data_IF_748619711846
#
_entry.id   IF_748619711846
#
_cell.length_a   1.000
_cell.length_b   1.000
_cell.length_c   1.000
_cell.angle_alpha   90.00
_cell.angle_beta   90.00
_cell.angle_gamma   90.00
#
_symmetry.space_group_name_H-M   'P 1'
#
loop_
_entity.id
_entity.type
_entity.pdbx_description
1 polymer ?
#
# COMPACT_ATOMS: atom_id res chain seq x y z
N UNK A 1 6.71 -3.49 -13.08
CA UNK A 1 5.78 -4.29 -11.74
C UNK A 1 4.64 -3.64 -12.17
N UNK A 2 3.79 -4.52 -11.60
CA UNK A 2 2.07 -4.55 -11.28
C UNK A 2 2.05 -4.26 -10.28
N UNK A 3 0.45 -3.56 -9.98
CA UNK A 3 0.53 -2.94 -8.18
C UNK A 3 -1.50 -2.83 -8.49
N UNK A 4 -1.67 -3.63 -7.03
CA UNK A 4 -2.47 -3.64 -6.61
C UNK A 4 -2.37 -2.94 -5.11
N UNK A 5 -3.41 -1.68 -5.26
CA UNK A 5 -3.67 -0.85 -3.81
C UNK A 5 -4.75 -1.08 -3.00
N UNK A 6 -5.00 -1.12 -2.01
CA UNK A 6 -6.54 -1.92 -1.11
C UNK A 6 -6.67 -0.63 -0.60
N UNK A 7 -7.36 -0.96 0.27
CA UNK A 7 -8.16 -0.28 1.75
C UNK A 7 -8.11 -1.06 3.06
N UNK A 8 -7.89 -2.33 2.52
CA UNK A 8 -8.59 -3.22 3.85
C UNK A 8 -7.53 -4.73 3.31
N UNK A 9 -7.06 -4.72 2.41
CA UNK A 9 -5.90 -6.24 2.07
C UNK A 9 -7.74 -7.01 0.85
N UNK A 10 -7.43 -8.32 0.94
CA UNK A 10 -8.59 -9.13 0.03
C UNK A 10 -9.60 -9.43 0.77
N UNK A 11 -10.06 -8.11 0.79
CA UNK A 11 -11.40 -8.63 1.59
C UNK A 11 -13.02 -9.79 0.62
N UNK A 12 -12.62 -9.45 -0.80
CA UNK A 12 -13.72 -10.17 -1.32
C UNK A 12 -13.23 -10.91 -2.31
N UNK A 13 -14.39 -11.47 -3.23
CA UNK A 13 -13.46 -12.19 -4.15
C UNK A 13 -13.11 -11.98 -5.28
N UNK A 14 -13.48 -10.38 -5.96
CA UNK A 14 -13.55 -9.56 -7.09
C UNK A 14 -11.95 -9.01 -6.92
N UNK A 15 -11.61 -8.79 -5.18
CA UNK A 15 -10.20 -7.81 -5.44
C UNK A 15 -9.14 -9.14 -5.36
N UNK A 16 -9.35 -10.43 -4.56
CA UNK A 16 -8.62 -12.15 -4.64
C UNK A 16 -8.65 -12.25 -6.43
N UNK A 17 -9.91 -12.24 -7.15
CA UNK A 17 -9.18 -12.55 -8.53
C UNK A 17 -8.58 -11.59 -9.45
N UNK A 18 -8.29 -10.39 -9.07
CA UNK A 18 -7.31 -9.33 -9.33
C UNK A 18 -5.96 -9.66 -8.66
N UNK A 19 -5.76 -10.12 -8.02
CA UNK A 19 -4.31 -10.55 -7.54
C UNK A 19 -4.24 -11.65 -8.06
N UNK A 20 -4.65 -12.37 -8.27
CA UNK A 20 -4.51 -14.29 -9.13
C UNK A 20 -3.90 -13.56 -10.59
N UNK A 21 -4.65 -12.38 -11.33
CA UNK A 21 -4.79 -12.12 -12.46
C UNK A 21 -3.64 -11.10 -12.57
N UNK A 22 -2.98 -9.99 -11.41
CA UNK A 22 -1.73 -9.91 -11.40
C UNK A 22 -0.61 -10.54 -11.54
N UNK A 23 -0.41 -11.97 -10.94
CA UNK A 23 0.39 -12.83 -10.42
C UNK A 23 0.88 -13.76 -11.84
N UNK A 24 -0.61 -13.73 -12.32
CA UNK A 24 -0.47 -14.70 -13.51
C UNK A 24 -0.13 -16.10 -13.00
N UNK A 25 -0.12 -16.19 -12.34
CA UNK A 25 -0.17 -17.74 -11.67
C UNK A 25 -1.04 -18.14 -10.03
N UNK A 26 -1.40 -19.49 -10.07
CA UNK A 26 -2.06 -19.62 -8.51
C UNK A 26 -1.16 -18.69 -7.21
N UNK A 27 -1.44 -18.53 -6.46
CA UNK A 27 -1.30 -18.05 -4.85
C UNK A 27 -0.31 -19.07 -4.34
N UNK A 28 -0.38 -20.29 -4.43
CA UNK A 28 0.01 -21.84 -3.92
C UNK A 28 1.57 -21.97 -4.73
N UNK A 29 1.48 -20.92 -5.79
CA UNK A 29 2.87 -21.25 -6.50
C UNK A 29 3.47 -20.10 -6.72
N UNK A 30 3.32 -18.95 -5.89
CA UNK A 30 3.70 -17.69 -6.07
C UNK A 30 4.85 -17.35 -4.46
N UNK A 31 5.65 -16.60 -4.55
CA UNK A 31 6.25 -16.30 -3.61
C UNK A 31 6.31 -14.86 -3.05
N UNK A 32 6.23 -14.54 -1.83
CA UNK A 32 5.82 -12.93 -1.36
C UNK A 32 6.46 -12.78 -0.34
N UNK A 33 6.56 -11.56 -0.03
CA UNK A 33 7.23 -11.07 0.81
C UNK A 33 6.32 -9.88 1.57
N UNK A 34 6.14 -9.87 2.85
CA UNK A 34 5.21 -9.14 3.75
C UNK A 34 6.20 -7.83 4.34
N UNK A 35 5.49 -6.62 3.98
CA UNK A 35 6.17 -5.09 4.53
C UNK A 35 5.76 -5.08 5.81
N UNK A 36 6.20 -5.34 7.00
CA UNK A 36 4.93 -4.90 8.03
C UNK A 36 5.38 -3.38 9.10
N UNK A 37 6.45 -2.82 8.26
CA UNK A 37 7.00 -1.68 8.75
C UNK A 37 6.06 -0.41 9.41
N UNK A 38 4.84 -0.36 8.70
CA UNK A 38 3.89 0.97 8.68
C UNK A 38 3.73 0.97 10.56
N UNK A 39 3.06 0.05 10.71
CA UNK A 39 2.62 -0.11 12.39
C UNK A 39 3.42 0.05 13.23
N UNK A 40 4.92 0.10 12.83
CA UNK A 40 5.94 0.04 14.73
C UNK A 40 5.68 1.02 15.57
N UNK A 41 5.57 2.15 14.82
CA UNK A 41 5.10 3.26 15.34
C UNK A 41 3.82 3.79 16.84
N UNK A 42 2.91 2.78 16.34
CA UNK A 42 1.45 2.66 16.72
C UNK A 42 1.81 1.29 18.36
N UNK A 43 1.03 2.26 19.24
CA UNK A 43 1.14 1.19 20.32
C UNK A 43 0.63 -0.10 20.08
N UNK A 44 1.18 -1.27 20.95
CA UNK A 44 1.10 -2.59 20.04
C UNK A 44 1.47 -2.84 18.42
N UNK A 45 2.43 -2.37 18.20
CA UNK A 45 2.71 -2.48 16.98
C UNK A 45 3.14 -4.27 16.62
N UNK A 46 3.94 -4.40 17.57
CA UNK A 46 4.71 -6.04 17.12
C UNK A 46 3.21 -6.86 17.09
N UNK A 47 2.07 -6.48 18.27
CA UNK A 47 1.25 -7.33 18.15
C UNK A 47 0.37 -7.03 16.76
N UNK A 48 0.11 -6.03 16.31
CA UNK A 48 -0.56 -5.72 15.11
C UNK A 48 0.42 -6.58 13.97
N UNK A 49 1.81 -6.50 14.08
CA UNK A 49 2.96 -7.58 13.04
C UNK A 49 2.26 -9.09 13.24
N UNK A 50 1.82 -9.23 14.02
CA UNK A 50 1.70 -10.96 14.27
C UNK A 50 0.27 -10.84 13.75
N UNK A 51 -0.55 -10.27 14.41
CA UNK A 51 -2.25 -10.39 13.44
C UNK A 51 -1.87 -10.19 11.65
N UNK A 52 -1.40 -9.48 11.06
CA UNK A 52 -1.09 -9.33 9.89
C UNK A 52 -0.67 -10.39 8.99
N UNK A 53 0.28 -11.04 9.87
CA UNK A 53 0.96 -12.26 9.64
C UNK A 53 0.02 -13.65 9.76
N UNK A 54 -0.70 -13.58 10.59
CA UNK A 54 -1.33 -14.65 10.99
C UNK A 54 -2.94 -14.42 9.93
N UNK A 55 -3.09 -13.29 9.56
CA UNK A 55 -4.27 -12.80 8.97
C UNK A 55 -5.66 -12.46 10.06
N UNK A 56 -5.20 -12.06 11.12
CA UNK A 56 -6.33 -12.16 12.40
C UNK A 56 -6.49 -10.47 12.56
N UNK A 57 -5.46 -9.62 11.75
CA UNK A 57 -5.85 -8.39 11.48
C UNK A 57 -5.43 -7.79 10.18
N UNK A 58 -6.72 -6.99 10.01
CA UNK A 58 -6.81 -6.43 8.33
C UNK A 58 -7.11 -7.92 7.36
N UNK A 59 -7.17 -7.35 5.98
CA UNK A 59 -7.70 -8.50 5.10
C UNK A 59 -6.61 -9.92 5.36
N UNK A 60 -6.81 -10.75 4.34
CA UNK A 60 -5.80 -12.14 4.79
C UNK A 60 -4.70 -12.15 3.94
N UNK A 61 -4.05 -11.01 3.64
CA UNK A 61 -3.06 -10.78 2.80
C UNK A 61 -2.00 -11.67 2.71
N UNK A 62 -1.08 -12.14 4.26
CA UNK A 62 -0.43 -12.96 4.12
C UNK A 62 -0.95 -14.41 4.70
N UNK A 63 -2.27 -14.35 4.57
CA UNK A 63 -3.05 -15.82 5.05
C UNK A 63 -3.56 -16.42 4.09
N UNK A 64 -2.77 -15.93 2.65
CA UNK A 64 -3.57 -16.68 1.20
C UNK A 64 -2.80 -18.03 0.77
N UNK A 65 -2.05 -18.79 1.83
CA UNK A 65 -1.38 -19.83 1.35
C UNK A 65 -0.46 -19.52 0.17
N UNK A 66 0.45 -18.58 0.39
CA UNK A 66 1.58 -18.55 -0.61
C UNK A 66 2.45 -19.33 -0.58
N UNK A 67 3.28 -20.15 -2.00
CA UNK A 67 4.51 -21.04 -1.32
C UNK A 67 5.53 -20.85 -0.56
N UNK A 68 5.46 -19.59 -0.65
CA UNK A 68 6.76 -19.22 0.78
C UNK A 68 6.23 -17.99 0.59
N UNK A 69 6.06 -17.25 2.37
CA UNK A 69 6.21 -16.11 2.61
C UNK A 69 7.27 -15.78 4.02
N UNK A 70 8.00 -14.53 3.40
CA UNK A 70 9.41 -14.01 3.88
C UNK A 70 8.50 -12.68 4.86
N UNK A 71 9.57 -12.10 5.67
CA UNK A 71 9.36 -11.15 6.49
C UNK A 71 10.52 -9.76 6.17
N UNK A 72 10.10 -8.78 5.47
CA UNK A 72 10.99 -7.62 5.03
C UNK A 72 10.99 -6.56 6.22
N UNK A 73 11.63 -6.47 7.40
CA UNK A 73 11.35 -5.22 8.30
C UNK A 73 12.35 -4.32 7.69
N UNK A 74 12.10 -3.04 7.66
CA UNK A 74 13.07 -2.20 6.67
C UNK A 74 13.58 -1.53 7.54
N UNK A 75 13.37 -1.31 8.96
CA UNK A 75 14.20 -0.94 10.17
C UNK A 75 15.79 -1.91 10.07
N UNK A 76 15.28 -2.86 9.94
CA UNK A 76 16.78 -3.73 10.07
C UNK A 76 17.91 -3.65 8.83
N UNK A 77 17.11 -3.10 7.57
CA UNK A 77 17.66 -3.75 6.56
C UNK A 77 19.28 -2.42 6.50
N UNK A 78 19.36 -1.13 7.06
CA UNK A 78 20.38 -0.14 7.39
C UNK A 78 21.67 -1.11 7.41
N UNK A 79 21.16 -1.91 8.57
CA UNK A 79 22.55 -2.79 9.50
C UNK A 79 22.61 -4.11 9.04
N UNK A 80 21.85 -4.44 7.37
CA UNK A 80 22.04 -5.71 7.14
C UNK A 80 22.54 -5.50 5.73
N UNK A 81 23.63 -6.16 5.21
CA UNK A 81 24.45 -5.91 3.97
C UNK A 81 23.28 -6.52 2.75
N UNK A 82 23.17 -5.40 1.77
CA UNK A 82 22.34 -5.24 0.74
C UNK A 82 22.29 -6.72 0.23
N UNK A 83 23.23 -7.77 -0.02
CA UNK A 83 23.32 -8.56 -1.02
C UNK A 83 22.73 -9.86 -0.22
N UNK A 84 22.23 -9.54 1.12
CA UNK A 84 21.37 -10.60 1.59
C UNK A 84 19.92 -10.46 1.72
N UNK A 85 19.75 -9.61 0.99
CA UNK A 85 17.73 -9.28 1.02
C UNK A 85 17.21 -8.46 -0.20
N UNK A 86 17.89 -8.38 -1.23
CA UNK A 86 17.99 -7.51 -2.43
C UNK A 86 17.48 -8.64 -3.93
N UNK A 87 18.31 -9.69 -3.55
CA UNK A 87 18.00 -11.13 -4.33
C UNK A 87 16.61 -11.58 -4.10
N UNK A 88 16.13 -11.94 -2.65
CA UNK A 88 15.08 -11.96 -2.21
C UNK A 88 13.77 -11.50 -2.62
N UNK A 89 13.61 -9.98 -2.58
CA UNK A 89 13.25 -8.64 -3.42
C UNK A 89 12.79 -8.86 -4.85
N UNK A 90 14.14 -9.26 -5.16
CA UNK A 90 13.84 -9.32 -6.86
C UNK A 90 13.60 -10.50 -7.47
N UNK A 91 13.27 -11.35 -7.10
CA UNK A 91 12.76 -13.04 -6.86
C UNK A 91 11.21 -12.74 -6.33
N UNK A 92 10.91 -12.00 -5.34
CA UNK A 92 9.60 -12.07 -4.74
C UNK A 92 8.46 -12.16 -6.21
N UNK A 93 7.54 -12.83 -6.07
CA UNK A 93 6.26 -12.73 -7.13
C UNK A 93 5.28 -11.32 -6.53
N UNK A 94 5.24 -11.31 -5.06
CA UNK A 94 4.58 -10.06 -4.47
C UNK A 94 5.73 -9.79 -3.36
N UNK A 95 5.41 -8.48 -3.38
CA UNK A 95 5.71 -7.52 -2.25
C UNK A 95 4.09 -6.95 -1.28
N UNK A 96 3.89 -7.43 -0.09
CA UNK A 96 2.81 -7.06 0.37
C UNK A 96 3.04 -5.87 1.85
N UNK A 97 2.78 -4.94 1.66
CA UNK A 97 2.83 -3.78 1.57
C UNK A 97 1.87 -3.33 2.68
N UNK A 98 1.86 -3.47 4.01
CA UNK A 98 0.99 -3.21 4.97
C UNK A 98 0.65 -1.45 5.32
N UNK A 99 -0.45 -1.27 5.96
CA UNK A 99 -0.36 0.00 5.99
C UNK A 99 0.11 0.37 7.95
N UNK A 100 -0.65 1.30 8.20
CA UNK A 100 -0.18 2.04 9.25
C UNK A 100 0.15 3.41 9.16
N UNK A 101 1.28 3.96 9.72
CA UNK A 101 1.77 5.19 9.43
C UNK A 101 2.57 5.74 7.80
N UNK A 102 1.84 6.05 7.15
CA UNK A 102 2.09 6.25 5.55
C UNK A 102 3.66 6.61 5.54
N UNK A 103 4.09 8.01 6.55
CA UNK A 103 5.03 8.76 6.54
C UNK A 103 6.45 8.04 6.99
N UNK A 104 6.23 7.20 8.17
CA UNK A 104 6.95 6.35 8.86
C UNK A 104 7.46 5.27 7.88
N UNK A 105 6.44 4.64 7.15
CA UNK A 105 6.55 3.45 6.64
C UNK A 105 7.79 3.84 4.66
N UNK A 106 6.86 5.34 4.15
CA UNK A 106 7.81 5.78 3.13
C UNK A 106 9.21 6.73 3.94
N UNK A 107 9.19 7.17 5.19
CA UNK A 107 10.61 7.01 5.26
C UNK A 107 11.35 5.87 5.83
N UNK A 108 11.43 4.83 6.06
CA UNK A 108 11.88 3.48 5.42
C UNK A 108 12.39 2.81 4.53
N UNK A 109 11.41 3.08 3.80
CA UNK A 109 11.41 2.51 2.07
C UNK A 109 12.49 3.02 1.54
N UNK A 110 12.60 4.64 1.86
CA UNK A 110 13.62 5.68 1.66
C UNK A 110 14.91 4.95 2.22
N UNK A 111 14.85 5.31 3.82
CA UNK A 111 16.22 4.41 4.42
C UNK A 111 16.81 3.10 4.16
N UNK A 112 15.93 2.08 3.93
CA UNK A 112 16.55 0.63 3.68
C UNK A 112 16.75 0.83 2.19
N UNK A 113 16.96 1.34 1.46
CA UNK A 113 16.99 1.57 -0.04
C UNK A 113 16.12 0.81 -1.09
N UNK A 114 14.71 0.40 -0.60
CA UNK A 114 13.50 -0.48 -1.22
C UNK A 114 13.25 0.91 -1.79
N UNK A 115 12.87 1.73 -1.68
CA UNK A 115 12.25 2.70 -2.75
C UNK A 115 12.66 2.52 -4.03
N UNK A 116 14.30 3.13 -3.89
CA UNK A 116 15.22 2.67 -5.48
C UNK A 116 15.31 1.73 -5.89
N UNK A 117 15.07 0.19 -5.07
CA UNK A 117 14.85 -0.71 -6.13
C UNK A 117 13.40 -1.16 -6.86
N UNK A 118 12.36 -0.51 -6.18
CA UNK A 118 10.97 -1.09 -6.77
C UNK A 118 10.72 -0.43 -8.40
N UNK A 119 11.80 0.43 -9.24
CA UNK A 119 11.37 1.17 -10.62
C UNK A 119 11.90 -0.61 -11.52
N UNK A 120 13.29 -1.03 -10.48
CA UNK A 120 14.12 -1.82 -11.26
C UNK A 120 13.39 -3.62 -10.87
N UNK A 121 12.19 -3.80 -10.19
CA UNK A 121 11.74 -4.72 -10.42
C UNK A 121 11.42 -5.59 -11.78
N UNK A 122 11.27 -7.10 -11.55
CA UNK A 122 10.45 -7.35 -12.42
C UNK A 122 9.45 -7.24 -13.38
N UNK A 123 8.98 -6.71 -14.55
CA UNK A 123 7.56 -6.62 -15.06
C UNK A 123 6.48 -7.64 -14.25
N UNK A 124 6.37 -8.75 -14.04
CA UNK A 124 5.65 -9.71 -13.51
C UNK A 124 5.54 -9.67 -12.21
N UNK A 125 6.30 -9.10 -10.98
CA UNK A 125 6.51 -8.91 -9.91
C UNK A 125 4.92 -7.92 -9.89
N UNK A 126 3.98 -8.12 -7.91
CA UNK A 126 3.34 -7.35 -7.97
C UNK A 126 3.60 -6.64 -6.88
N UNK A 127 3.52 -5.26 -6.53
CA UNK A 127 3.02 -4.26 -5.53
C UNK A 127 1.63 -4.52 -5.03
N UNK A 128 1.77 -4.99 -3.64
CA UNK A 128 0.19 -4.72 -3.27
C UNK A 128 0.42 -4.38 -1.84
N UNK A 129 -0.39 -2.99 -1.91
CA UNK A 129 -0.45 -1.95 -1.10
C UNK A 129 -1.53 -1.97 -0.47
N UNK A 130 -1.82 -2.06 1.45
CA UNK A 130 -3.01 -1.92 1.84
C UNK A 130 -2.92 -0.50 2.70
N UNK A 131 -4.18 0.12 2.73
CA UNK A 131 -3.88 1.27 3.63
C UNK A 131 -2.99 1.99 3.46
N UNK A 132 -2.85 2.89 4.27
CA UNK A 132 -1.09 3.79 4.34
C UNK A 132 0.07 2.96 3.54
N UNK A 133 0.15 1.31 2.95
CA UNK A 133 1.21 0.97 2.17
C UNK A 133 0.44 1.03 0.81
N UNK A 134 -0.60 1.49 0.27
CA UNK A 134 -1.54 1.92 -0.75
C UNK A 134 -0.69 3.69 -0.81
N UNK A 135 -1.33 4.28 0.11
CA UNK A 135 -0.67 5.46 0.06
C UNK A 135 0.70 6.24 -0.18
N UNK A 136 1.60 5.23 0.32
CA UNK A 136 3.27 5.58 -0.30
C UNK A 136 3.27 5.27 -1.36
N UNK A 137 2.79 4.34 -2.73
CA UNK A 137 2.66 4.21 -3.82
C UNK A 137 2.61 5.59 -4.72
N UNK A 138 1.28 6.35 -4.32
CA UNK A 138 0.71 7.59 -4.57
C UNK A 138 2.09 8.90 -4.47
N UNK A 139 1.96 9.95 -5.62
CA UNK A 139 2.89 11.05 -5.21
C UNK A 139 3.34 11.63 -4.12
N UNK A 140 2.24 12.19 -3.37
CA UNK A 140 2.11 12.83 -1.88
C UNK A 140 1.36 12.37 -1.06
N UNK A 141 0.92 13.10 -0.22
CA UNK A 141 0.02 12.25 0.92
C UNK A 141 -1.39 13.66 1.09
N UNK A 142 -1.13 14.66 0.29
CA UNK A 142 -2.34 15.95 0.22
C UNK A 142 -2.34 16.57 0.99
N UNK A 143 -1.83 16.68 2.14
CA UNK A 143 -0.75 17.72 3.42
C UNK A 143 -1.47 17.06 4.23
N UNK A 144 -2.29 15.68 4.43
CA UNK A 144 -3.01 15.08 5.83
C UNK A 144 -2.33 13.81 6.07
N UNK A 145 -1.95 13.96 7.19
CA UNK A 145 -1.35 13.00 7.94
C UNK A 145 -1.44 12.40 8.88
N UNK A 146 -2.57 11.20 8.85
CA UNK A 146 -3.19 11.02 9.85
C UNK A 146 -2.40 10.88 11.48
N UNK A 147 -0.76 11.06 11.46
CA UNK A 147 0.27 10.49 11.94
C UNK A 147 0.69 11.44 12.82
N UNK A 148 0.62 11.63 14.06
CA UNK A 148 1.14 12.72 14.81
C UNK A 148 2.41 12.02 15.36
N UNK A 149 2.91 11.00 14.86
CA UNK A 149 3.70 9.97 15.68
C UNK A 149 5.19 10.09 14.52
N UNK A 150 5.23 10.93 13.39
CA UNK A 150 6.31 10.91 12.43
C UNK A 150 6.77 11.80 11.77
N UNK A 151 7.38 13.04 13.00
CA UNK A 151 8.37 14.26 12.45
C UNK A 151 9.80 13.94 11.21
N UNK A 152 9.41 12.63 10.99
CA UNK A 152 11.05 11.87 10.40
C UNK A 152 11.80 12.68 9.15
N UNK A 153 10.51 12.86 8.27
CA UNK A 153 10.09 13.17 7.14
C UNK A 153 10.21 15.23 6.74
N UNK A 154 9.59 15.34 7.07
CA UNK A 154 9.61 16.76 6.83
C UNK A 154 8.47 17.67 5.51
N UNK A 155 8.35 16.12 4.78
CA UNK A 155 8.14 16.13 3.66
C UNK A 155 6.61 15.38 3.49
N UNK A 156 5.53 15.90 2.45
CA UNK A 156 4.46 14.85 2.38
C UNK A 156 4.30 14.09 0.94
N UNK A 157 5.53 13.90 0.15
CA UNK A 157 6.06 13.30 -1.06
C UNK A 157 6.10 11.85 -0.63
N UNK A 158 5.17 11.39 -1.39
CA UNK A 158 5.13 9.65 -0.98
C UNK A 158 6.34 8.76 -2.14
N UNK A 159 6.11 7.84 -2.71
CA UNK A 159 7.10 7.23 -3.70
C UNK A 159 6.78 7.41 -5.48
N UNK A 160 5.60 7.89 -5.22
CA UNK A 160 4.99 8.11 -7.38
C UNK A 160 5.27 6.97 -7.79
N UNK A 161 4.74 5.75 -7.13
CA UNK A 161 4.50 4.34 -8.22
C UNK A 161 3.72 4.65 -9.23
N UNK A 162 2.48 5.52 -9.10
CA UNK A 162 1.29 5.98 -9.72
C UNK A 162 1.25 7.30 -9.70
N UNK A 163 0.53 7.55 -10.68
CA UNK A 163 -0.13 9.04 -11.10
C UNK A 163 -1.25 9.88 -10.28
N UNK A 164 -1.51 9.42 -9.39
CA UNK A 164 -3.15 9.86 -8.91
C UNK A 164 -2.72 9.42 -6.81
N UNK A 165 -4.27 10.25 -6.43
CA UNK A 165 -3.31 10.49 -4.95
C UNK A 165 -4.90 9.60 -4.53
N UNK A 166 -4.68 8.52 -3.61
CA UNK A 166 -5.84 7.82 -3.04
C UNK A 166 -5.69 7.58 -1.24
N UNK A 167 -6.88 7.57 -1.26
CA UNK A 167 -7.75 7.98 0.22
C UNK A 167 -8.70 6.67 0.43
N UNK A 168 -7.96 5.57 1.43
CA UNK A 168 -8.30 4.19 1.85
C UNK A 168 -9.84 4.83 3.04
N UNK A 169 -10.26 3.61 3.23
CA UNK A 169 -11.39 3.47 3.92
C UNK A 169 -12.73 4.33 4.27
N UNK A 170 -12.99 5.06 3.14
CA UNK A 170 -13.72 5.87 2.89
C UNK A 170 -15.29 5.04 3.43
N UNK A 171 -15.50 6.06 4.46
CA UNK A 171 -16.86 6.04 4.54
C UNK A 171 -17.07 4.74 6.32
N UNK A 172 -15.84 4.53 6.81
CA UNK A 172 -15.63 3.67 7.40
C UNK A 172 -15.99 3.95 8.79
N UNK A 173 -16.92 3.11 9.52
CA UNK A 173 -17.92 3.72 10.35
C UNK A 173 -16.84 4.09 12.11
N UNK A 174 -15.91 3.38 12.40
CA UNK A 174 -14.61 3.41 13.74
C UNK A 174 -13.58 4.56 13.46
N UNK A 175 -13.61 5.14 11.85
CA UNK A 175 -12.44 6.02 11.48
C UNK A 175 -13.34 7.14 11.10
N UNK A 176 -13.71 8.23 11.75
CA UNK A 176 -14.58 9.32 11.31
C UNK A 176 -13.91 10.09 10.35
N UNK A 177 -12.62 10.38 10.47
CA UNK A 177 -12.39 11.38 9.67
C UNK A 177 -11.71 10.89 8.07
N UNK A 178 -12.13 9.95 7.84
CA UNK A 178 -12.97 8.93 6.50
C UNK A 178 -13.79 9.42 5.91
N UNK A 179 -14.86 10.29 6.33
CA UNK A 179 -15.85 10.78 6.07
C UNK A 179 -16.19 11.20 4.82
N UNK A 180 -16.87 10.86 3.42
CA UNK A 180 -16.67 11.86 2.82
C UNK A 180 -16.68 13.12 2.42
N UNK A 181 -17.30 14.13 3.25
CA UNK A 181 -16.88 15.32 3.39
C UNK A 181 -15.48 15.65 3.90
N UNK A 182 -14.88 14.79 4.79
CA UNK A 182 -13.39 15.15 4.77
C UNK A 182 -12.47 15.06 3.74
N UNK A 183 -12.72 13.82 2.93
CA UNK A 183 -12.34 13.24 1.88
C UNK A 183 -12.34 14.00 0.54
N UNK A 184 -13.94 14.91 0.54
CA UNK A 184 -13.62 16.14 -1.07
C UNK A 184 -13.10 17.42 -0.24
N UNK A 185 -13.10 17.61 0.89
CA UNK A 185 -11.84 18.61 1.41
C UNK A 185 -10.58 18.51 1.15
N UNK A 186 -10.03 17.32 1.13
CA UNK A 186 -9.00 16.48 1.18
C UNK A 186 -8.30 16.69 -0.56
N UNK A 187 -8.86 16.21 -1.17
CA UNK A 187 -9.27 16.23 -2.77
C UNK A 187 -8.96 17.44 -3.24
N UNK A 188 -9.90 18.10 -2.56
CA UNK A 188 -9.79 19.82 -3.44
C UNK A 188 -8.28 20.48 -3.18
N UNK A 189 -7.69 19.83 -2.44
CA UNK A 189 -6.62 20.62 -2.76
C UNK A 189 -5.17 19.71 -3.67
N UNK A 190 -5.42 18.50 -4.00
CA UNK A 190 -4.55 18.14 -5.07
C UNK A 190 -4.70 18.61 -6.49
N UNK A 191 -3.57 18.21 -6.81
CA UNK A 191 -3.27 18.73 -8.44
C UNK A 191 -3.69 17.49 -9.50
N UNK A 192 -3.68 16.18 -8.75
CA UNK A 192 -3.69 14.75 -9.17
C UNK A 192 -5.14 14.36 -9.33
N UNK A 193 -5.44 13.24 -10.12
CA UNK A 193 -6.77 12.33 -9.78
C UNK A 193 -6.65 11.89 -8.51
N UNK A 194 -7.31 12.10 -7.84
CA UNK A 194 -7.79 10.88 -6.16
C UNK A 194 -8.48 10.31 -6.28
N UNK A 195 -8.81 8.96 -5.79
CA UNK A 195 -9.32 8.07 -5.45
C UNK A 195 -9.57 7.85 -4.02
N UNK A 196 -10.98 7.97 -3.57
CA UNK A 196 -11.38 7.37 -2.32
C UNK A 196 -11.90 5.74 -2.53
N UNK A 197 -11.67 5.40 -1.92
CA UNK A 197 -12.28 3.55 -2.17
C UNK A 197 -12.53 3.15 -0.33
N UNK A 198 -13.67 2.67 -0.47
CA UNK A 198 -14.29 1.42 0.95
C UNK A 198 -13.25 0.21 0.66
N UNK A 199 -13.60 -0.41 2.20
CA UNK A 199 -12.81 -1.75 2.50
C UNK A 199 -13.16 -2.99 1.54
N UNK A 200 -14.10 -2.33 0.27
CA UNK A 200 -14.24 -3.46 -0.24
C UNK A 200 -14.06 -3.45 -1.87
N UNK A 201 -12.80 -2.44 -1.90
CA UNK A 201 -12.35 -1.82 -3.42
C UNK A 201 -11.20 -1.63 -3.67
N UNK A 202 -10.28 -2.00 -4.85
CA UNK A 202 -9.51 -1.96 -4.64
C UNK A 202 -8.78 -1.26 -6.38
N UNK A 203 -7.66 -0.52 -6.93
CA UNK A 203 -7.02 -0.52 -7.89
C UNK A 203 -6.27 -1.14 -8.04
N UNK A 204 -6.23 -1.48 -9.64
CA UNK A 204 -4.72 -2.10 -10.31
C UNK A 204 -4.26 -1.47 -10.91
N UNK A 205 -3.21 -1.25 -11.31
CA UNK A 205 -1.98 -0.56 -12.18
C UNK A 205 -1.25 -1.70 -12.95
N UNK A 206 -1.87 -1.73 -14.12
CA UNK A 206 -0.61 -2.47 -15.16
C UNK A 206 -0.11 -1.64 -16.56
N UNK A 207 0.96 -1.19 -16.71
CA UNK A 207 1.75 -0.61 -17.65
C UNK A 207 1.18 0.69 -17.44
N UNK A 208 0.92 1.32 -16.60
CA UNK A 208 0.07 2.76 -16.65
C UNK A 208 -0.95 2.52 -16.51
N UNK A 209 -1.67 1.96 -17.36
CA UNK A 209 -3.50 1.37 -17.00
C UNK A 209 -3.77 1.82 -16.03
N UNK A 210 -5.06 1.83 -15.63
CA UNK A 210 -5.70 2.21 -13.73
C UNK A 210 -6.95 1.37 -14.09
N UNK A 211 -7.59 0.56 -13.39
CA UNK A 211 -8.66 -0.06 -13.35
C UNK A 211 -9.34 0.02 -11.93
N UNK A 212 -10.51 0.09 -11.37
CA UNK A 212 -10.87 -0.04 -9.95
C UNK A 212 -11.56 -1.35 -10.26
N UNK A 213 -11.20 -2.44 -9.46
CA UNK A 213 -11.95 -3.65 -8.87
C UNK A 213 -12.88 -3.72 -7.67
N UNK A 214 -14.42 -3.62 -7.74
CA UNK A 214 -15.08 -3.51 -6.73
C UNK A 214 -15.94 -4.14 -6.31
N UNK A 215 -16.45 -4.23 -5.11
CA UNK A 215 -17.62 -4.93 -4.65
C UNK A 215 -18.09 -3.78 -3.29
N UNK A 216 -17.93 -2.74 -3.43
CA UNK A 216 -18.41 -1.64 -2.91
C UNK A 216 -18.30 -0.69 -3.61
N UNK A 217 -18.24 0.75 -2.72
CA UNK A 217 -18.17 1.80 -3.45
C UNK A 217 -16.79 3.09 -3.49
N UNK A 218 -16.70 3.57 -4.15
CA UNK A 218 -15.72 4.74 -4.56
C UNK A 218 -15.96 5.68 -5.04
N UNK A 219 -14.98 6.77 -5.06
CA UNK A 219 -14.97 7.86 -5.61
C UNK A 219 -13.74 8.57 -6.41
N UNK A 220 -14.05 9.00 -7.61
CA UNK A 220 -12.85 9.51 -8.06
C UNK A 220 -13.26 10.83 -8.50
N UNK A 221 -12.23 12.03 -7.67
CA UNK A 221 -12.07 13.20 -8.11
C UNK A 221 -11.00 13.53 -9.12
N UNK A 222 -11.62 14.35 -9.97
CA UNK A 222 -10.39 15.10 -10.78
C UNK A 222 -10.40 16.65 -10.31
N UNK A 223 -8.89 17.11 -10.53
CA UNK A 223 -8.58 18.13 -9.85
C UNK A 223 -9.20 19.69 -10.68
N UNK A 224 -9.24 20.52 -10.44
CA UNK A 224 -10.60 21.77 -10.80
C UNK A 224 -8.98 22.51 -11.93
N UNK A 225 -9.43 22.75 -13.58
CA UNK A 225 -8.65 23.68 -14.14
C UNK A 225 -7.79 24.69 -13.94
N UNK A 226 -8.48 24.99 -12.68
CA UNK A 226 -8.15 26.67 -11.81
C UNK A 226 -6.92 26.32 -11.24
N UNK A 227 -6.63 25.44 -11.03
CA UNK A 227 -5.19 24.88 -9.65
C UNK A 227 -3.73 24.64 -10.53
N UNK A 228 -3.50 25.06 -11.97
CA UNK A 228 -2.49 24.76 -12.57
C UNK A 228 -1.25 25.69 -12.65
#
# INVERSE_FOLDING_TARGET
MKILLTSSGITNTTIHAALVDLLGKPIAESSALCIPTGVQPFPGGPSHVFGFLTGTVGGPMCALGWKSLGVLELTALPSIKKDHWVAAVQEADALLVWGGSPLYLCYWMRQSGLADLLPSLRPDAVYVGTSGGAMVATPDFGGETYDDSAPLTGSDKALGLVDFSLFPHLEREDMPDTSLANIEHWAAGLSVPAYAIDDDTAITVVDGAVEVVSEGHWKLFTPSPEAS
#
